data_IF_338973167516
#
_entry.id   IF_338973167516
#
_cell.length_a   1.000
_cell.length_b   1.000
_cell.length_c   1.000
_cell.angle_alpha   90.00
_cell.angle_beta   90.00
_cell.angle_gamma   90.00
#
_symmetry.space_group_name_H-M   'P 1'
#
loop_
_entity.id
_entity.type
_entity.pdbx_description
1 polymer ?
#
# COMPACT_ATOMS: atom_id res chain seq x y z
N UNK A 1 20.32 8.03 -9.63
CA UNK A 1 21.38 7.51 -9.40
C UNK A 1 21.89 6.79 -8.57
N UNK A 2 22.24 5.31 -7.71
CA UNK A 2 22.63 3.98 -6.55
C UNK A 2 23.80 5.49 -6.49
N UNK A 3 23.43 5.39 -4.94
CA UNK A 3 24.80 5.81 -3.77
C UNK A 3 24.59 7.35 -3.94
N UNK A 4 23.88 7.83 -3.91
CA UNK A 4 23.76 9.35 -3.21
C UNK A 4 22.65 9.00 -1.77
N UNK A 5 21.55 8.04 -1.96
CA UNK A 5 21.02 8.29 -0.76
C UNK A 5 21.34 7.25 0.05
N UNK A 6 21.01 7.32 1.38
CA UNK A 6 21.46 6.63 2.53
C UNK A 6 20.29 5.36 2.79
N UNK A 7 20.94 4.11 3.01
CA UNK A 7 20.21 2.81 2.48
C UNK A 7 19.42 2.57 3.73
N UNK A 8 18.34 2.12 3.50
CA UNK A 8 17.35 1.62 4.70
C UNK A 8 17.49 -0.17 4.98
N UNK A 9 16.90 -0.06 6.52
CA UNK A 9 17.23 -1.71 6.89
C UNK A 9 16.98 -2.55 5.84
N UNK A 10 15.70 -2.64 5.38
CA UNK A 10 15.08 -3.57 4.42
C UNK A 10 16.56 -3.93 3.14
N UNK A 11 16.65 -2.65 2.58
CA UNK A 11 18.07 -2.71 1.73
C UNK A 11 19.06 -3.61 2.05
N UNK A 12 19.84 -2.83 3.62
CA UNK A 12 20.64 -3.54 3.90
C UNK A 12 20.33 -5.19 4.54
N UNK A 13 19.42 -5.17 5.07
CA UNK A 13 19.15 -6.90 5.34
C UNK A 13 18.91 -7.68 3.84
N UNK A 14 18.28 -7.14 2.90
CA UNK A 14 18.22 -7.92 1.85
C UNK A 14 19.69 -8.50 1.08
N UNK A 15 20.89 -7.50 1.67
CA UNK A 15 22.19 -7.67 0.94
C UNK A 15 22.63 -8.39 1.89
N UNK A 16 22.68 -8.02 3.39
CA UNK A 16 23.14 -9.30 4.19
C UNK A 16 22.78 -10.26 4.25
N UNK A 17 21.73 -10.39 4.06
CA UNK A 17 20.82 -12.23 3.91
C UNK A 17 21.33 -12.81 2.92
N UNK A 18 22.60 -12.55 1.87
CA UNK A 18 22.87 -13.02 0.56
C UNK A 18 24.08 -13.68 1.24
N UNK A 19 24.72 -13.36 2.70
CA UNK A 19 26.41 -13.76 2.68
C UNK A 19 26.37 -15.40 3.45
N UNK A 20 26.56 -16.39 3.16
CA UNK A 20 27.06 -17.58 3.29
C UNK A 20 26.05 -18.75 2.52
N UNK A 21 26.40 -19.95 2.42
CA UNK A 21 26.25 -20.88 1.55
C UNK A 21 25.38 -21.58 2.02
N UNK A 22 23.99 -22.15 2.47
CA UNK A 22 23.37 -23.39 2.41
C UNK A 22 23.90 -24.51 1.96
N UNK A 23 24.55 -24.86 3.32
CA UNK A 23 25.15 -26.50 3.54
C UNK A 23 26.70 -26.90 2.75
N UNK A 24 27.25 -25.16 2.92
CA UNK A 24 28.65 -25.22 2.68
C UNK A 24 29.37 -24.38 3.56
N UNK A 25 29.01 -23.29 4.29
CA UNK A 25 29.83 -22.26 5.03
C UNK A 25 29.16 -22.64 6.35
N UNK A 26 30.21 -22.33 7.13
CA UNK A 26 29.54 -22.42 8.88
C UNK A 26 29.13 -21.22 9.33
N UNK A 27 29.31 -20.19 8.76
CA UNK A 27 28.81 -18.85 9.43
C UNK A 27 28.26 -17.71 8.00
N UNK A 28 27.80 -16.92 7.60
CA UNK A 28 27.24 -16.09 7.02
C UNK A 28 27.84 -14.86 7.64
N UNK A 29 28.74 -14.01 6.94
CA UNK A 29 29.67 -13.26 7.24
C UNK A 29 28.92 -11.93 6.63
N UNK A 30 29.01 -10.51 7.12
CA UNK A 30 28.30 -9.19 6.07
C UNK A 30 29.02 -7.99 6.94
N UNK A 31 29.73 -7.21 6.80
CA UNK A 31 30.68 -6.28 7.19
C UNK A 31 30.14 -4.40 6.77
N UNK A 32 30.06 -3.89 7.57
CA UNK A 32 29.39 -2.54 7.17
C UNK A 32 30.86 -1.18 7.09
N UNK A 33 31.20 -0.72 6.10
CA UNK A 33 32.26 -0.25 6.75
C UNK A 33 31.48 1.10 6.75
N UNK A 34 31.60 2.10 7.77
CA UNK A 34 31.42 3.39 8.41
C UNK A 34 32.22 4.10 8.41
N UNK A 35 32.41 5.92 8.68
CA UNK A 35 32.90 7.14 9.30
C UNK A 35 32.15 6.88 10.52
N UNK A 36 33.46 7.94 11.58
CA UNK A 36 33.08 8.05 12.58
C UNK A 36 31.56 8.63 12.65
N UNK A 37 31.04 9.34 11.54
CA UNK A 37 29.88 10.12 11.88
C UNK A 37 28.89 9.75 11.44
N UNK A 38 28.92 8.13 10.79
CA UNK A 38 28.01 7.66 10.26
C UNK A 38 28.00 5.96 11.05
N UNK A 39 28.75 5.50 12.45
CA UNK A 39 28.70 4.89 13.28
C UNK A 39 27.27 4.38 13.86
N UNK A 40 26.62 5.77 14.43
CA UNK A 40 25.15 5.47 15.10
C UNK A 40 24.32 5.01 14.16
N UNK A 41 24.34 5.34 12.64
CA UNK A 41 23.31 4.79 11.45
C UNK A 41 23.98 3.43 11.28
N UNK A 42 24.90 3.19 11.29
CA UNK A 42 25.42 1.97 11.31
C UNK A 42 24.95 0.86 11.81
N UNK A 43 24.92 1.33 13.03
CA UNK A 43 24.59 0.21 14.24
C UNK A 43 23.00 0.08 14.13
N UNK A 44 22.02 1.16 13.41
CA UNK A 44 20.80 0.77 13.75
C UNK A 44 20.29 0.29 12.25
N UNK A 45 21.02 -0.28 11.15
CA UNK A 45 21.16 -0.67 10.19
C UNK A 45 21.36 -2.56 10.63
N UNK A 46 22.15 -2.38 11.47
CA UNK A 46 22.38 -3.65 11.57
C UNK A 46 21.38 -4.11 12.99
N UNK A 47 21.26 -3.47 14.24
CA UNK A 47 20.57 -4.01 15.54
C UNK A 47 18.90 -3.96 15.20
N UNK A 48 18.48 -2.31 14.66
CA UNK A 48 17.01 -2.03 14.46
C UNK A 48 16.26 -3.64 13.76
N UNK A 49 15.33 -3.47 14.17
CA UNK A 49 13.78 -4.65 13.73
C UNK A 49 14.08 -3.85 12.09
N UNK A 50 12.91 -4.59 11.11
CA UNK A 50 12.20 -4.15 10.54
C UNK A 50 11.48 -3.74 10.46
N UNK A 51 10.75 -2.64 9.74
CA UNK A 51 9.70 -1.88 10.32
C UNK A 51 8.37 -2.35 10.04
N UNK A 52 7.27 -2.29 10.54
CA UNK A 52 6.09 -3.27 10.25
C UNK A 52 5.37 -2.78 9.01
N UNK A 53 4.93 -3.75 8.09
CA UNK A 53 4.88 -3.82 6.36
C UNK A 53 3.51 -2.23 7.09
N UNK A 54 3.44 -1.71 6.39
CA UNK A 54 2.52 -0.58 6.17
C UNK A 54 1.29 -0.75 5.08
N UNK A 55 0.51 -0.36 4.65
CA UNK A 55 -0.70 -0.43 3.59
C UNK A 55 -0.39 0.85 3.01
N UNK A 56 0.14 0.53 1.39
CA UNK A 56 -0.33 1.72 0.96
C UNK A 56 -1.39 2.20 0.46
N UNK A 57 -2.54 1.77 1.14
CA UNK A 57 -3.67 2.45 0.72
C UNK A 57 -3.88 3.65 1.99
N UNK A 58 -2.87 3.56 3.15
CA UNK A 58 -2.87 5.15 3.78
C UNK A 58 -2.27 6.17 3.01
N UNK A 59 -2.70 7.65 3.46
CA UNK A 59 -1.81 8.56 3.13
C UNK A 59 -0.51 8.45 4.34
N UNK A 60 0.39 9.03 3.50
CA UNK A 60 1.45 8.70 4.85
C UNK A 60 1.19 9.72 6.07
N UNK A 61 0.92 9.37 6.84
CA UNK A 61 0.99 10.32 8.31
C UNK A 61 -0.44 10.83 8.45
N UNK A 62 -1.23 10.42 7.90
CA UNK A 62 -3.09 10.72 8.51
C UNK A 62 -3.65 9.30 8.02
N UNK A 63 -4.43 9.56 8.95
CA UNK A 63 -6.06 8.43 8.97
C UNK A 63 -6.49 8.72 7.50
N UNK A 64 -5.73 9.08 6.80
CA UNK A 64 -6.54 9.59 5.57
C UNK A 64 -6.55 8.62 4.35
N UNK A 65 -7.19 7.89 3.26
CA UNK A 65 -7.08 6.99 2.54
C UNK A 65 -6.38 7.54 1.45
N UNK A 66 -5.43 6.74 0.79
CA UNK A 66 -4.69 7.52 -0.27
C UNK A 66 -5.89 7.06 -1.74
N UNK A 67 -6.46 8.24 -2.23
CA UNK A 67 -7.85 8.29 -2.87
C UNK A 67 -7.25 7.78 -4.29
N UNK A 68 -5.91 8.28 -4.52
CA UNK A 68 -5.03 7.36 -6.10
C UNK A 68 -5.57 6.20 -6.37
N UNK A 69 -4.64 5.21 -5.04
CA UNK A 69 -4.63 3.74 -5.30
C UNK A 69 -5.98 3.55 -5.01
N UNK A 70 -7.41 3.84 -3.93
CA UNK A 70 -8.18 3.42 -4.46
C UNK A 70 -9.08 3.60 -5.01
N UNK A 71 -9.07 4.56 -6.04
CA UNK A 71 -9.77 4.70 -7.35
C UNK A 71 -9.22 3.42 -8.18
N UNK A 72 -7.85 3.39 -8.27
CA UNK A 72 -7.15 2.63 -9.35
C UNK A 72 -8.38 0.80 -8.78
N UNK A 73 -8.16 0.59 -7.62
CA UNK A 73 -8.68 -0.64 -7.04
C UNK A 73 -9.95 -0.30 -7.21
N UNK A 74 -10.73 0.24 -7.21
CA UNK A 74 -12.22 0.70 -7.69
C UNK A 74 -12.42 0.13 -9.06
N UNK A 75 -11.80 1.06 -9.54
CA UNK A 75 -12.01 0.83 -10.77
C UNK A 75 -11.89 -0.98 -11.79
N UNK A 76 -10.42 -1.54 -11.19
CA UNK A 76 -10.23 -3.06 -11.36
C UNK A 76 -11.46 -3.70 -10.73
N UNK A 77 -11.60 -3.33 -9.52
CA UNK A 77 -12.74 -4.37 -8.74
C UNK A 77 -14.69 -4.09 -9.71
N UNK A 78 -14.62 -3.43 -10.64
CA UNK A 78 -16.03 -2.14 -11.32
C UNK A 78 -15.25 -3.14 -12.35
N UNK A 79 -14.63 -3.28 -12.95
CA UNK A 79 -13.90 -3.97 -14.37
C UNK A 79 -13.96 -5.46 -14.52
N UNK A 80 -13.79 -6.35 -13.11
CA UNK A 80 -13.85 -7.39 -12.81
C UNK A 80 -15.34 -7.85 -12.65
N UNK A 81 -16.29 -7.21 -12.69
CA UNK A 81 -17.56 -7.24 -12.52
C UNK A 81 -17.81 -7.44 -11.13
N UNK A 82 -17.79 -6.52 -10.48
CA UNK A 82 -17.68 -6.24 -8.52
C UNK A 82 -18.51 -4.97 -8.69
N UNK A 83 -19.80 -4.96 -9.04
CA UNK A 83 -21.01 -3.48 -9.76
C UNK A 83 -21.42 -2.90 -8.25
N UNK A 84 -21.75 -4.13 -7.50
CA UNK A 84 -22.71 -4.16 -6.26
C UNK A 84 -21.90 -3.19 -4.71
N UNK A 85 -22.45 -2.29 -4.12
CA UNK A 85 -22.06 -1.82 -3.45
C UNK A 85 -21.30 -2.50 -1.90
N UNK A 86 -22.41 -3.35 -1.83
CA UNK A 86 -22.03 -4.82 -0.93
C UNK A 86 -20.30 -5.45 -0.92
N UNK A 87 -20.26 -5.16 -2.66
CA UNK A 87 -19.55 -6.12 -3.09
C UNK A 87 -18.21 -5.30 -2.75
N UNK A 88 -18.37 -4.07 -3.15
CA UNK A 88 -17.05 -3.38 -3.01
C UNK A 88 -16.72 -3.18 -1.12
N UNK A 89 -17.74 -3.26 -0.56
CA UNK A 89 -17.26 -3.49 0.86
C UNK A 89 -16.53 -3.93 1.78
N UNK A 90 -17.00 -5.41 1.21
CA UNK A 90 -16.18 -6.82 0.91
C UNK A 90 -15.02 -7.00 0.63
N UNK A 91 -14.65 -6.14 -0.52
CA UNK A 91 -13.67 -6.03 -1.43
C UNK A 91 -12.83 -5.45 -0.38
N UNK A 92 -12.96 -3.97 0.38
CA UNK A 92 -11.78 -3.26 0.72
C UNK A 92 -11.59 -4.09 2.22
N UNK A 93 -12.83 -4.51 3.17
CA UNK A 93 -12.33 -5.36 4.15
C UNK A 93 -11.41 -6.31 3.78
N UNK A 94 -11.11 -6.57 2.95
CA UNK A 94 -9.87 -7.80 2.79
C UNK A 94 -8.61 -7.45 2.23
N UNK A 95 -8.60 -6.02 2.28
CA UNK A 95 -7.38 -5.27 2.13
C UNK A 95 -6.53 -5.18 3.49
N UNK A 96 -4.97 -5.39 3.00
CA UNK A 96 -4.21 -5.26 4.31
C UNK A 96 -4.51 -3.97 4.85
N UNK A 97 -4.78 -2.55 4.61
CA UNK A 97 -5.96 -1.71 5.11
C UNK A 97 -6.41 -2.04 6.51
N UNK A 98 -7.49 -2.72 5.83
CA UNK A 98 -9.00 -2.96 6.88
C UNK A 98 -8.08 -3.85 7.85
N UNK A 99 -6.91 -4.40 7.71
CA UNK A 99 -6.48 -5.28 8.58
C UNK A 99 -5.52 -4.62 9.41
N UNK A 100 -4.99 -3.23 8.98
CA UNK A 100 -4.14 -2.55 10.00
C UNK A 100 -4.92 -1.51 10.87
N UNK A 101 -6.46 -1.39 10.82
CA UNK A 101 -7.33 -0.22 11.19
C UNK A 101 -8.65 -0.32 11.12
N UNK A 102 -9.62 -0.07 12.30
CA UNK A 102 -10.17 -0.33 12.51
C UNK A 102 -11.64 0.61 12.36
N UNK A 103 -10.98 1.38 11.59
CA UNK A 103 -11.43 2.69 10.81
C UNK A 103 -12.77 2.49 10.05
N UNK A 104 -14.20 2.98 9.41
CA UNK A 104 -15.13 2.76 8.68
C UNK A 104 -14.30 3.52 7.89
N UNK A 105 -14.61 2.89 6.15
CA UNK A 105 -14.31 2.95 4.96
C UNK A 105 -15.48 4.00 4.29
N UNK A 106 -16.84 4.06 5.14
CA UNK A 106 -17.83 4.27 4.11
C UNK A 106 -17.75 5.59 3.55
N UNK A 107 -17.14 6.41 4.21
CA UNK A 107 -16.91 7.76 4.05
C UNK A 107 -16.30 7.98 2.52
N UNK A 108 -14.65 7.28 2.64
CA UNK A 108 -14.02 7.36 1.78
C UNK A 108 -14.60 6.83 0.29
N UNK A 109 -14.96 5.18 0.56
CA UNK A 109 -15.70 4.77 -0.18
C UNK A 109 -16.64 5.29 -1.34
N UNK A 110 -17.78 6.42 -0.70
CA UNK A 110 -18.65 6.68 -0.96
C UNK A 110 -17.90 8.27 -1.89
N UNK A 111 -16.94 9.17 -1.59
CA UNK A 111 -15.99 10.17 -1.95
C UNK A 111 -15.54 9.51 -3.29
N UNK A 112 -14.72 8.17 -3.91
CA UNK A 112 -14.07 7.77 -4.56
C UNK A 112 -14.93 7.21 -5.73
N UNK A 113 -16.17 6.66 -5.21
CA UNK A 113 -17.34 6.38 -6.50
C UNK A 113 -17.76 7.36 -6.74
N UNK A 114 -18.01 8.49 -6.06
CA UNK A 114 -18.57 10.02 -7.12
C UNK A 114 -17.22 10.29 -7.88
N UNK A 115 -15.73 10.42 -7.26
CA UNK A 115 -14.80 10.54 -8.40
C UNK A 115 -14.71 9.55 -9.63
N UNK A 116 -14.66 8.10 -9.42
CA UNK A 116 -14.97 7.16 -10.49
C UNK A 116 -16.01 7.54 -11.07
N UNK A 117 -17.30 7.74 -10.67
CA UNK A 117 -18.60 7.71 -11.71
C UNK A 117 -18.25 9.42 -12.73
N UNK A 118 -18.01 10.12 -11.56
CA UNK A 118 -17.23 11.86 -12.40
C UNK A 118 -16.12 11.60 -13.64
N UNK A 119 -15.31 10.50 -13.65
CA UNK A 119 -14.47 10.78 -14.45
C UNK A 119 -14.55 9.52 -15.69
N UNK A 120 -16.09 8.46 -15.66
CA UNK A 120 -16.78 8.04 -16.37
C UNK A 120 -16.93 8.99 -17.40
N UNK A 121 -18.02 9.71 -16.37
CA UNK A 121 -19.01 10.89 -17.46
C UNK A 121 -18.31 11.44 -17.97
N UNK A 122 -17.39 12.32 -17.56
CA UNK A 122 -15.72 12.89 -18.38
C UNK A 122 -15.68 12.48 -19.71
N UNK A 123 -14.89 10.53 -19.15
CA UNK A 123 -14.78 9.89 -20.70
C UNK A 123 -15.47 9.56 -21.89
N UNK A 124 -16.99 9.35 -21.67
CA UNK A 124 -18.01 9.26 -22.03
C UNK A 124 -19.10 10.55 -22.15
N UNK A 125 -18.66 11.91 -23.38
CA UNK A 125 -20.02 12.85 -23.40
C UNK A 125 -20.97 12.08 -23.86
N UNK A 126 -22.00 11.85 -23.15
CA UNK A 126 -23.36 11.51 -23.74
C UNK A 126 -23.63 10.08 -23.39
N UNK A 127 -23.06 9.51 -21.99
CA UNK A 127 -23.39 8.41 -20.70
C UNK A 127 -24.30 9.31 -20.13
N UNK A 128 -25.78 9.00 -19.86
CA UNK A 128 -26.82 9.16 -18.68
C UNK A 128 -26.21 8.22 -17.77
N UNK A 129 -26.37 8.20 -16.55
CA UNK A 129 -26.37 7.50 -15.19
C UNK A 129 -27.68 7.70 -14.20
N UNK A 130 -28.48 6.67 -14.62
CA UNK A 130 -29.39 6.54 -14.11
C UNK A 130 -29.51 5.98 -12.74
N UNK A 131 -29.88 6.74 -11.66
CA UNK A 131 -30.26 6.41 -10.60
C UNK A 131 -31.04 5.20 -10.03
N UNK A 132 -30.78 3.60 -10.17
CA UNK A 132 -31.90 2.91 -9.62
C UNK A 132 -32.56 2.96 -8.28
N UNK A 133 -33.06 3.63 -8.29
CA UNK A 133 -34.01 3.52 -7.13
C UNK A 133 -34.82 2.30 -6.56
N UNK A 134 -34.41 1.34 -6.38
CA UNK A 134 -35.06 0.01 -5.41
C UNK A 134 -36.44 0.68 -4.67
N UNK A 135 -37.29 0.78 -5.17
CA UNK A 135 -38.85 1.10 -3.84
C UNK A 135 -38.50 -0.37 -3.58
N UNK A 136 -38.00 -0.89 -2.16
CA UNK A 136 -38.58 -1.82 -1.03
C UNK A 136 -39.99 -1.47 -0.71
N UNK A 137 -41.01 -1.84 -1.47
CA UNK A 137 -42.27 -2.22 -0.55
C UNK A 137 -42.33 -3.32 0.57
#
# INVERSE_FOLDING_TARGET
MIGAEQIDIANYKQMAGRAGRAGKDTLGESFIIATEKEREYALHLINDPLPPLQSCLSAVGTVCLDIVGLTRIMNEAISSGIGQVEDIDKFVQCTLLSAQTTVSFRCCIAITIVVVASNFIKAFPGLFVYKLEENCQ
#
